data_IF_199587859152
#
_entry.id   IF_199587859152
#
_cell.length_a   1.000
_cell.length_b   1.000
_cell.length_c   1.000
_cell.angle_alpha   90.00
_cell.angle_beta   90.00
_cell.angle_gamma   90.00
#
_symmetry.space_group_name_H-M   'P 1'
#
loop_
_entity.id
_entity.type
_entity.pdbx_description
1 polymer ?
#
# COMPACT_ATOMS: atom_id res chain seq x y z
N UNK A 1 28.70 45.94 0.22
CA UNK A 1 29.02 45.13 -0.31
C UNK A 1 28.00 44.03 0.01
N UNK A 2 27.13 43.99 -0.98
CA UNK A 2 26.05 43.19 -0.94
C UNK A 2 25.74 41.42 -0.58
N UNK A 3 26.15 40.89 0.37
CA UNK A 3 25.76 39.47 0.27
C UNK A 3 24.48 39.17 -0.53
N UNK A 4 24.30 39.10 -0.89
CA UNK A 4 23.23 38.35 -2.22
C UNK A 4 23.24 36.99 -1.97
N UNK A 5 23.86 36.15 -0.77
CA UNK A 5 23.46 34.90 -0.97
C UNK A 5 21.51 34.37 -1.29
N UNK A 6 21.60 33.53 -2.29
CA UNK A 6 20.25 33.49 -3.18
C UNK A 6 19.21 32.71 -2.10
N UNK A 7 18.21 33.33 -1.87
CA UNK A 7 17.72 32.54 -1.35
C UNK A 7 16.99 31.96 -2.42
N UNK A 8 17.18 30.67 -2.71
CA UNK A 8 16.52 29.77 -3.70
C UNK A 8 15.60 29.19 -2.68
N UNK A 9 14.15 29.93 -3.09
CA UNK A 9 13.14 29.78 -2.37
C UNK A 9 12.77 27.74 -2.44
N UNK A 10 13.49 27.15 -1.19
CA UNK A 10 12.70 25.94 -1.34
C UNK A 10 10.87 26.05 -1.22
N UNK A 11 10.48 25.11 -2.64
CA UNK A 11 9.28 25.03 -2.32
C UNK A 11 9.09 24.71 -0.97
N UNK A 12 7.69 25.43 -0.79
CA UNK A 12 7.22 24.99 0.77
C UNK A 12 6.21 23.89 0.68
N UNK A 13 6.54 23.02 1.77
CA UNK A 13 6.69 21.80 2.49
C UNK A 13 4.82 21.50 1.59
N UNK A 14 3.93 22.72 1.23
CA UNK A 14 2.39 22.74 1.02
C UNK A 14 2.58 22.81 -0.47
N UNK A 15 3.24 23.33 -0.72
CA UNK A 15 3.24 23.51 -2.54
C UNK A 15 4.04 21.93 -3.23
N UNK A 16 4.99 21.49 -2.23
CA UNK A 16 5.33 19.60 -2.38
C UNK A 16 4.04 19.09 -2.56
N UNK A 17 3.38 19.31 -1.38
CA UNK A 17 2.26 18.32 -1.25
C UNK A 17 1.42 18.88 -2.67
N UNK A 18 1.14 19.55 -3.28
CA UNK A 18 0.26 20.40 -4.41
C UNK A 18 0.63 19.25 -5.37
N UNK A 19 1.87 18.97 -5.82
CA UNK A 19 2.13 18.23 -6.74
C UNK A 19 2.07 16.64 -6.63
N UNK A 20 1.85 16.22 -5.41
CA UNK A 20 1.50 14.44 -4.75
C UNK A 20 -0.03 14.30 -5.24
N UNK A 21 -0.17 13.14 -6.69
CA UNK A 21 -0.98 12.81 -7.18
C UNK A 21 -1.53 11.53 -7.11
N UNK A 22 -1.31 10.96 -5.79
CA UNK A 22 -1.56 9.86 -5.15
C UNK A 22 -3.01 9.95 -4.28
N UNK A 23 -3.93 9.15 -3.62
CA UNK A 23 -5.00 9.92 -2.48
C UNK A 23 -3.85 9.63 -1.13
N UNK A 24 -4.72 10.65 -0.72
CA UNK A 24 -4.46 11.00 0.98
C UNK A 24 -5.39 10.93 1.65
N UNK A 25 -4.94 11.73 2.91
CA UNK A 25 -6.40 12.59 3.53
C UNK A 25 -7.47 11.30 4.14
N UNK A 26 -8.68 11.77 3.96
CA UNK A 26 -10.02 10.63 4.10
C UNK A 26 -9.83 9.85 3.10
N UNK A 27 -9.56 10.21 1.84
CA UNK A 27 -10.21 9.65 0.52
C UNK A 27 -8.51 8.27 0.66
N UNK A 28 -7.74 8.73 0.90
CA UNK A 28 -6.58 7.62 1.68
C UNK A 28 -6.55 6.58 2.41
N UNK A 29 -7.37 6.96 3.26
CA UNK A 29 -7.51 6.39 4.31
C UNK A 29 -8.84 5.20 3.91
N UNK A 30 -9.77 6.03 3.18
CA UNK A 30 -10.57 4.94 3.35
C UNK A 30 -10.40 3.66 1.93
N UNK A 31 -9.14 4.10 1.10
CA UNK A 31 -8.76 3.37 0.17
C UNK A 31 -8.02 2.37 0.93
N UNK A 32 -7.33 2.43 1.90
CA UNK A 32 -6.32 1.73 2.65
C UNK A 32 -7.58 1.00 3.63
N UNK A 33 -8.24 1.13 4.11
CA UNK A 33 -9.30 0.54 4.70
C UNK A 33 -10.03 -0.66 3.70
N UNK A 34 -10.65 -0.23 2.65
CA UNK A 34 -10.98 -1.46 2.01
C UNK A 34 -9.67 -2.00 1.38
N UNK A 35 -8.97 -1.88 1.01
CA UNK A 35 -7.54 -2.68 0.63
C UNK A 35 -7.62 -3.83 1.44
N UNK A 36 -7.40 -3.26 3.35
CA UNK A 36 -7.22 -4.26 4.46
C UNK A 36 -8.53 -5.30 4.29
N UNK A 37 -9.24 -4.27 4.11
CA UNK A 37 -10.94 -5.48 4.39
C UNK A 37 -10.83 -6.62 3.22
N UNK A 38 -10.44 -6.09 1.92
CA UNK A 38 -10.11 -7.19 1.02
C UNK A 38 -9.54 -8.44 1.17
N UNK A 39 -8.16 -8.03 1.98
CA UNK A 39 -6.95 -8.99 2.05
C UNK A 39 -7.77 -9.88 2.56
N UNK A 40 -8.12 -9.17 4.30
CA UNK A 40 -8.77 -10.30 5.09
C UNK A 40 -9.88 -11.09 4.61
N UNK A 41 -11.04 -10.60 3.81
CA UNK A 41 -11.88 -11.52 3.45
C UNK A 41 -11.80 -11.93 2.03
N UNK A 42 -10.57 -12.05 1.78
CA UNK A 42 -9.98 -13.25 1.00
C UNK A 42 -9.50 -14.44 1.88
N UNK A 43 -9.46 -14.27 3.18
CA UNK A 43 -9.36 -15.67 3.99
C UNK A 43 -10.46 -16.37 4.66
N UNK A 44 -11.55 -15.77 4.57
CA UNK A 44 -13.23 -16.28 4.64
C UNK A 44 -13.79 -16.40 3.21
N UNK A 45 -13.21 -16.61 2.68
CA UNK A 45 -13.77 -16.74 1.00
C UNK A 45 -14.67 -15.98 0.89
N UNK A 46 -14.53 -14.54 1.08
CA UNK A 46 -15.77 -13.64 0.70
C UNK A 46 -15.32 -12.17 0.17
N UNK A 47 -14.90 -12.63 -1.43
CA UNK A 47 -14.38 -11.77 -1.85
C UNK A 47 -15.31 -10.22 -2.30
N UNK A 48 -14.86 -9.01 -1.43
CA UNK A 48 -15.61 -7.71 -1.34
C UNK A 48 -15.99 -7.66 -2.60
N UNK A 49 -15.48 -7.86 -3.76
CA UNK A 49 -16.05 -7.08 -5.06
C UNK A 49 -16.39 -7.94 -6.45
N UNK A 50 -16.46 -9.58 -5.69
CA UNK A 50 -17.20 -10.49 -6.43
C UNK A 50 -18.14 -11.36 -5.25
N UNK A 51 -18.84 -10.29 -5.68
CA UNK A 51 -20.26 -11.53 -4.75
C UNK A 51 -20.45 -12.92 -5.01
N UNK A 52 -20.51 -13.26 -6.40
CA UNK A 52 -20.67 -14.38 -7.35
C UNK A 52 -19.84 -15.71 -6.86
N UNK A 53 -18.79 -15.06 -5.62
CA UNK A 53 -17.65 -15.86 -5.25
C UNK A 53 -17.51 -16.47 -4.17
N UNK A 54 -18.79 -15.97 -3.22
CA UNK A 54 -19.10 -16.23 -1.70
C UNK A 54 -18.69 -17.43 -1.55
N UNK A 55 -18.21 -18.09 -0.73
CA UNK A 55 -18.15 -19.44 -0.41
C UNK A 55 -17.55 -20.18 -1.27
N UNK A 56 -16.76 -19.96 -2.15
CA UNK A 56 -16.72 -20.63 -3.56
C UNK A 56 -15.07 -20.03 -3.32
N UNK A 57 -13.60 -20.97 -3.52
CA UNK A 57 -12.53 -21.54 -3.46
C UNK A 57 -11.89 -20.13 -3.89
N UNK A 58 -11.60 -19.45 -3.40
CA UNK A 58 -10.40 -18.01 -3.83
C UNK A 58 -9.16 -18.36 -4.51
N UNK A 59 -9.28 -18.06 -5.54
CA UNK A 59 -8.46 -17.84 -6.77
C UNK A 59 -7.65 -16.41 -7.28
N UNK A 60 -6.29 -16.45 -7.55
CA UNK A 60 -5.88 -15.54 -7.70
C UNK A 60 -6.16 -14.79 -9.21
N UNK A 61 -6.06 -13.40 -9.12
CA UNK A 61 -6.22 -12.95 -10.77
C UNK A 61 -6.34 -13.70 -11.69
N UNK A 62 -6.48 -13.16 -13.15
CA UNK A 62 -5.41 -13.62 -14.22
C UNK A 62 -4.38 -12.84 -14.43
N UNK A 63 -3.39 -12.84 -15.04
CA UNK A 63 -2.37 -12.54 -15.27
C UNK A 63 -2.55 -11.69 -16.73
N UNK A 64 -3.89 -11.04 -17.17
CA UNK A 64 -4.47 -10.16 -17.92
C UNK A 64 -5.21 -8.88 -16.93
N UNK A 65 -5.37 -8.96 -16.17
CA UNK A 65 -6.30 -7.85 -15.23
C UNK A 65 -5.05 -7.79 -14.14
N UNK A 66 -4.32 -8.86 -13.96
CA UNK A 66 -3.25 -8.43 -13.15
C UNK A 66 -2.25 -7.22 -14.12
N UNK A 67 -1.62 -7.25 -15.06
CA UNK A 67 -1.00 -6.91 -16.04
C UNK A 67 -1.85 -5.04 -16.20
N UNK A 68 -3.04 -4.95 -16.41
CA UNK A 68 -4.01 -4.01 -16.49
C UNK A 68 -3.67 -3.40 -15.13
N UNK A 69 -3.87 -4.22 -13.97
CA UNK A 69 -4.15 -3.10 -12.59
C UNK A 69 -2.97 -2.68 -12.23
N UNK A 70 -1.30 -2.88 -13.06
CA UNK A 70 -0.56 -2.76 -12.30
C UNK A 70 -0.08 -1.40 -13.04
N UNK A 71 -0.70 -1.23 -14.83
CA UNK A 71 -0.73 0.04 -15.53
C UNK A 71 -1.06 0.93 -14.63
N UNK A 72 -2.72 0.44 -14.05
CA UNK A 72 -3.83 1.79 -13.43
C UNK A 72 -2.81 2.11 -12.07
N UNK A 73 -2.03 1.68 -11.28
CA UNK A 73 -1.44 1.63 -9.92
C UNK A 73 0.08 2.08 -10.19
N UNK A 74 0.56 1.74 -11.28
CA UNK A 74 2.39 2.39 -11.03
C UNK A 74 1.68 3.55 -11.86
N UNK A 75 1.34 4.34 -13.11
CA UNK A 75 1.38 5.01 -13.97
C UNK A 75 1.06 6.84 -13.36
N UNK A 76 -0.09 6.53 -12.00
CA UNK A 76 -0.03 7.53 -11.15
C UNK A 76 1.26 7.77 -10.36
N UNK A 77 1.98 6.94 -9.94
CA UNK A 77 2.76 7.12 -9.02
C UNK A 77 3.88 7.14 -10.03
N UNK A 78 4.59 6.74 -10.75
CA UNK A 78 5.41 7.60 -12.09
C UNK A 78 5.04 8.93 -12.43
N UNK A 79 3.40 9.50 -12.31
CA UNK A 79 3.80 10.74 -12.21
C UNK A 79 3.71 11.53 -11.54
N UNK A 80 3.52 10.98 -10.43
CA UNK A 80 4.10 11.88 -8.60
C UNK A 80 5.33 12.00 -8.92
N UNK A 81 6.20 10.35 -9.26
CA UNK A 81 7.62 10.46 -9.28
C UNK A 81 8.75 11.83 -10.10
N UNK A 82 7.62 11.89 -11.02
CA UNK A 82 8.26 12.93 -12.13
C UNK A 82 8.16 13.77 -11.90
N UNK A 83 6.33 14.26 -11.60
CA UNK A 83 6.40 15.70 -11.51
C UNK A 83 6.82 16.17 -9.73
N UNK A 84 6.88 15.55 -8.64
CA UNK A 84 7.66 15.85 -7.80
C UNK A 84 8.73 15.67 -7.56
N UNK A 85 9.95 15.93 -8.60
CA UNK A 85 11.27 15.71 -9.06
C UNK A 85 12.29 16.21 -7.45
N UNK A 86 11.20 17.55 -7.27
CA UNK A 86 12.55 18.42 -5.94
C UNK A 86 12.96 17.83 -4.63
N UNK A 87 11.67 16.57 -4.42
CA UNK A 87 11.84 15.70 -3.42
C UNK A 87 12.01 14.41 -3.03
N UNK A 88 12.87 13.94 -2.87
CA UNK A 88 13.25 12.08 -2.86
C UNK A 88 11.85 11.95 -1.68
N UNK A 89 11.84 12.51 -0.43
CA UNK A 89 11.62 12.10 0.46
C UNK A 89 10.04 11.91 -0.04
N UNK A 90 9.25 12.91 -0.62
CA UNK A 90 7.96 12.69 -1.63
C UNK A 90 7.74 11.39 -2.87
N UNK A 91 8.82 11.64 -2.93
CA UNK A 91 9.30 9.85 -4.06
C UNK A 91 9.27 8.71 -3.57
N UNK A 92 9.89 8.68 -2.29
CA UNK A 92 10.00 7.62 -1.42
C UNK A 92 7.85 7.10 -0.87
N UNK A 93 7.94 8.41 -0.23
CA UNK A 93 6.41 7.95 -0.07
C UNK A 93 5.25 7.50 -1.25
N UNK A 94 5.05 8.39 -2.47
CA UNK A 94 5.03 7.88 -3.76
C UNK A 94 5.47 6.24 -3.93
N UNK A 95 6.15 5.97 -4.13
CA UNK A 95 6.50 4.66 -4.35
C UNK A 95 5.57 4.03 -2.55
N UNK A 96 6.16 4.53 -1.89
CA UNK A 96 5.76 3.56 -0.57
C UNK A 96 3.72 3.20 -0.61
N UNK A 97 3.27 4.00 -1.27
CA UNK A 97 2.16 3.84 -1.30
C UNK A 97 1.32 2.38 -2.36
N UNK A 98 2.50 1.62 -3.06
CA UNK A 98 2.31 0.90 -3.81
C UNK A 98 2.19 -0.74 -2.79
N UNK A 99 2.82 -0.59 -1.57
CA UNK A 99 2.91 -1.76 -1.02
C UNK A 99 1.93 -2.46 -0.84
N UNK A 100 0.22 -1.89 -0.50
CA UNK A 100 -0.89 -2.50 -0.37
C UNK A 100 -1.12 -3.69 -2.09
N UNK A 101 -0.61 -3.02 -2.92
CA UNK A 101 -0.78 -3.72 -4.12
C UNK A 101 0.20 -5.03 -4.16
N UNK A 102 1.68 -4.85 -3.70
CA UNK A 102 2.50 -5.85 -4.16
C UNK A 102 2.14 -7.09 -2.76
N UNK A 103 1.73 -6.42 -1.50
CA UNK A 103 1.49 -7.24 -0.87
C UNK A 103 0.49 -8.34 -1.36
N UNK A 104 -1.39 -7.75 -2.23
CA UNK A 104 -2.01 -8.31 -2.47
C UNK A 104 -1.75 -9.32 -3.46
N UNK A 105 -0.40 -9.16 -4.53
CA UNK A 105 0.05 -10.13 -5.28
C UNK A 105 0.43 -11.32 -4.50
N UNK A 106 1.59 -10.97 -3.20
CA UNK A 106 1.61 -12.20 -1.99
C UNK A 106 0.69 -12.81 -2.02
N UNK A 107 -0.33 -12.26 -1.51
CA UNK A 107 -1.58 -12.40 -0.48
C UNK A 107 -2.39 -13.47 -1.46
N UNK A 108 -2.71 -13.08 -2.62
CA UNK A 108 -3.20 -14.03 -3.99
C UNK A 108 -2.37 -15.22 -4.33
N UNK A 109 -1.28 -15.11 -4.48
CA UNK A 109 -0.08 -15.83 -4.79
C UNK A 109 -0.31 -17.16 -3.59
N UNK A 110 0.08 -16.70 -2.33
CA UNK A 110 0.24 -17.76 -1.29
C UNK A 110 -1.44 -18.26 -1.21
N UNK A 111 -2.34 -17.90 -0.95
CA UNK A 111 -3.75 -17.95 -0.88
C UNK A 111 -4.04 -19.30 -1.79
N UNK A 112 -4.28 -18.93 -2.66
CA UNK A 112 -4.23 -19.86 -3.92
C UNK A 112 -3.81 -20.90 -4.05
N UNK A 113 -2.14 -20.87 -3.96
CA UNK A 113 -0.92 -22.31 -3.44
C UNK A 113 -1.95 -22.68 -2.40
N UNK A 114 -2.02 -22.79 -1.47
CA UNK A 114 -2.27 -23.03 -0.06
C UNK A 114 -3.77 -24.16 -0.03
N UNK A 115 -4.96 -23.46 -1.23
CA UNK A 115 -5.48 -23.89 -1.46
C UNK A 115 -5.81 -25.07 -2.10
N UNK A 116 -4.36 -24.90 -2.95
CA UNK A 116 -4.50 -26.17 -3.94
C UNK A 116 -3.84 -27.56 -3.08
N UNK A 117 -2.95 -27.33 -1.99
CA UNK A 117 -2.14 -28.38 -1.13
C UNK A 117 -3.16 -28.58 -0.12
N UNK A 118 -4.09 -27.84 0.08
CA UNK A 118 -5.34 -28.54 1.31
C UNK A 118 -5.95 -29.92 0.44
N UNK A 119 -6.19 -29.41 -1.26
CA UNK A 119 -7.03 -30.09 -1.62
C UNK A 119 -6.03 -31.25 -3.01
N UNK A 120 -5.08 -31.88 -2.13
CA UNK A 120 -4.14 -33.15 -2.62
C UNK A 120 -4.96 -33.87 -3.14
N UNK A 121 -6.76 -34.53 -3.27
CA UNK A 121 -7.17 -35.66 -3.84
C UNK A 121 -7.66 -35.11 -5.35
N UNK A 122 -7.92 -33.97 -5.91
CA UNK A 122 -8.56 -33.72 -7.48
C UNK A 122 -6.94 -33.87 -8.50
N UNK A 123 -6.61 -34.48 -8.52
CA UNK A 123 -6.10 -34.64 -10.45
C UNK A 123 -6.34 -34.15 -11.21
N UNK A 124 -5.87 -32.50 -11.10
CA UNK A 124 -6.50 -31.82 -12.10
C UNK A 124 -6.15 -30.34 -12.24
N UNK A 125 -4.98 -29.88 -11.28
CA UNK A 125 -4.81 -28.40 -11.50
C UNK A 125 -3.81 -28.55 -12.72
N UNK A 126 -3.74 -28.06 -13.13
CA UNK A 126 -2.16 -27.96 -14.06
C UNK A 126 -1.00 -27.55 -13.83
N UNK A 127 -0.14 -28.10 -14.04
CA UNK A 127 1.15 -27.28 -13.68
C UNK A 127 0.90 -25.97 -13.74
N UNK A 128 1.00 -25.82 -14.90
CA UNK A 128 1.66 -24.34 -15.34
C UNK A 128 0.08 -23.44 -14.37
N UNK A 129 -0.82 -23.10 -13.89
CA UNK A 129 -1.50 -22.43 -12.94
C UNK A 129 -1.03 -22.80 -11.69
N UNK A 130 -0.27 -23.82 -10.93
CA UNK A 130 0.62 -24.05 -9.34
C UNK A 130 1.70 -22.77 -9.62
N UNK A 131 2.52 -22.82 -10.95
CA UNK A 131 3.63 -22.29 -11.14
C UNK A 131 3.08 -20.81 -10.99
N UNK A 132 1.98 -20.28 -11.82
CA UNK A 132 1.42 -19.29 -11.36
C UNK A 132 1.61 -18.21 -10.25
N UNK A 133 0.75 -19.44 -9.63
CA UNK A 133 0.57 -18.65 -8.17
C UNK A 133 2.00 -18.46 -7.50
N UNK A 134 2.96 -19.74 -7.55
CA UNK A 134 4.12 -19.71 -6.70
C UNK A 134 5.15 -18.15 -7.59
N UNK A 135 4.45 -17.61 -8.86
CA UNK A 135 5.25 -16.89 -9.19
C UNK A 135 5.07 -15.77 -8.20
N UNK A 136 3.66 -15.58 -8.35
CA UNK A 136 3.05 -14.28 -7.84
C UNK A 136 3.32 -14.12 -6.46
N UNK A 137 3.50 -15.06 -5.62
CA UNK A 137 3.58 -15.25 -4.42
C UNK A 137 5.14 -14.52 -4.27
N UNK A 138 6.05 -15.37 -5.10
CA UNK A 138 7.68 -14.59 -5.01
C UNK A 138 7.65 -12.95 -5.59
N UNK A 139 7.41 -12.87 -6.13
CA UNK A 139 7.38 -11.51 -7.22
C UNK A 139 6.60 -10.76 -6.20
N UNK A 140 5.98 -10.87 -5.45
CA UNK A 140 4.61 -10.11 -4.67
C UNK A 140 5.67 -9.67 -3.40
N UNK A 141 6.38 -10.88 -2.88
CA UNK A 141 7.18 -11.05 -1.78
C UNK A 141 8.28 -10.02 -2.29
N UNK A 142 9.36 -9.93 -3.29
CA UNK A 142 10.44 -9.16 -3.49
C UNK A 142 10.02 -7.84 -3.49
N UNK A 143 8.89 -7.69 -4.09
CA UNK A 143 8.40 -6.37 -4.25
C UNK A 143 7.22 -5.94 -2.94
N UNK A 144 7.00 -6.48 -2.50
CA UNK A 144 6.21 -5.99 -0.79
C UNK A 144 7.75 -4.94 -0.12
N UNK A 145 8.76 -5.63 0.33
CA UNK A 145 9.93 -5.79 1.15
C UNK A 145 10.47 -4.23 0.49
N UNK A 146 11.05 -4.60 -0.75
CA UNK A 146 11.31 -2.96 -0.86
C UNK A 146 10.50 -2.00 -0.95
N UNK A 147 9.18 -1.98 -1.28
CA UNK A 147 8.28 -0.93 -1.33
C UNK A 147 7.67 -0.15 0.11
N UNK A 148 7.94 -1.64 0.96
CA UNK A 148 7.74 -1.07 2.33
C UNK A 148 8.69 -0.27 3.38
N UNK A 149 10.08 -0.86 2.61
CA UNK A 149 11.57 0.11 2.86
C UNK A 149 10.85 1.70 3.01
N UNK A 150 11.28 1.69 1.67
CA UNK A 150 11.07 3.06 0.62
C UNK A 150 9.82 3.82 1.28
N UNK A 151 8.65 3.25 1.55
CA UNK A 151 7.72 3.69 2.44
C UNK A 151 7.62 4.82 3.73
N UNK A 152 8.67 3.27 4.76
CA UNK A 152 9.26 3.44 5.89
C UNK A 152 10.24 4.75 6.23
N UNK A 153 11.10 5.02 4.95
CA UNK A 153 12.30 5.49 4.58
C UNK A 153 11.56 6.57 4.61
N UNK A 154 11.26 7.10 3.40
CA UNK A 154 10.30 8.33 3.18
C UNK A 154 9.42 9.26 4.02
N UNK A 155 8.58 8.11 4.86
CA UNK A 155 7.77 8.74 5.54
C UNK A 155 8.58 9.24 7.01
N UNK A 156 9.72 8.37 7.83
CA UNK A 156 10.41 8.84 8.71
C UNK A 156 11.52 10.17 8.09
N UNK A 157 11.74 10.21 6.78
CA UNK A 157 12.61 11.48 6.48
C UNK A 157 11.41 12.50 6.60
N UNK A 158 9.98 12.51 5.80
CA UNK A 158 9.10 13.92 5.72
C UNK A 158 9.14 14.10 7.32
N UNK A 159 8.53 12.86 8.05
CA UNK A 159 8.73 13.52 9.79
C UNK A 159 9.58 13.88 9.84
N UNK A 160 11.23 13.88 9.95
CA UNK A 160 11.85 14.59 10.75
C UNK A 160 12.23 15.76 10.37
N UNK A 161 11.86 16.26 9.16
CA UNK A 161 11.61 17.49 7.84
C UNK A 161 10.50 18.24 8.47
N UNK A 162 9.37 17.60 9.05
CA UNK A 162 8.54 18.53 10.04
C UNK A 162 8.65 18.39 11.22
N UNK A 163 9.18 17.85 12.33
CA UNK A 163 10.10 18.14 13.71
C UNK A 163 10.52 19.77 13.40
N UNK A 164 11.65 19.49 12.24
CA UNK A 164 11.87 21.06 12.78
C UNK A 164 10.86 21.88 12.77
N UNK A 165 9.76 21.69 11.74
CA UNK A 165 9.08 23.28 11.48
C UNK A 165 7.63 23.24 11.90
N UNK A 166 7.00 22.52 13.01
CA UNK A 166 5.90 21.83 13.99
C UNK A 166 5.99 21.21 14.73
N UNK A 167 5.69 21.59 15.94
CA UNK A 167 5.76 20.73 17.57
C UNK A 167 4.61 19.55 17.33
N UNK A 168 3.53 20.26 16.41
CA UNK A 168 2.33 19.38 16.63
C UNK A 168 2.30 18.47 15.53
N UNK A 169 3.64 18.13 14.74
CA UNK A 169 3.20 16.73 14.12
C UNK A 169 3.97 15.79 14.98
N UNK A 170 4.97 15.75 15.87
CA UNK A 170 5.83 14.92 16.36
C UNK A 170 5.19 13.98 16.99
N UNK A 171 3.70 14.48 18.01
CA UNK A 171 2.76 13.82 18.45
C UNK A 171 2.34 12.62 17.74
N UNK A 172 1.74 12.44 17.14
CA UNK A 172 1.28 11.60 16.07
C UNK A 172 2.41 10.87 15.64
N UNK A 173 3.37 10.98 14.97
CA UNK A 173 4.66 10.43 14.51
C UNK A 173 5.16 9.25 15.70
N UNK A 174 5.04 9.71 17.01
CA UNK A 174 5.33 8.52 17.96
C UNK A 174 4.23 7.42 18.21
N UNK A 175 2.94 8.50 18.03
CA UNK A 175 1.98 7.26 17.88
C UNK A 175 2.17 5.86 16.98
N UNK A 176 1.93 6.52 15.68
CA UNK A 176 2.29 5.43 14.53
C UNK A 176 3.21 4.94 14.73
N UNK A 177 4.79 5.00 15.42
CA UNK A 177 5.58 4.02 15.75
C UNK A 177 5.81 3.59 16.69
N UNK A 178 4.73 3.63 18.08
CA UNK A 178 4.67 2.89 18.95
C UNK A 178 3.42 1.97 18.71
N UNK A 179 2.29 2.02 17.61
CA UNK A 179 1.31 1.25 17.62
C UNK A 179 2.31 0.21 16.65
N UNK A 180 3.21 0.73 15.89
CA UNK A 180 3.92 -0.42 15.24
C UNK A 180 4.33 -1.49 15.97
N UNK A 181 5.09 -0.83 16.76
CA UNK A 181 6.12 -1.23 18.00
C UNK A 181 5.28 -2.22 18.90
N UNK A 182 3.95 -2.46 19.16
CA UNK A 182 3.00 -3.24 19.80
C UNK A 182 2.92 -3.88 19.30
N UNK A 183 2.28 -3.94 17.62
CA UNK A 183 2.15 -4.99 16.37
C UNK A 183 3.19 -5.93 16.41
N UNK A 184 4.55 -5.52 16.10
CA UNK A 184 6.05 -6.20 16.09
C UNK A 184 5.84 -6.86 17.47
N UNK A 185 5.96 -6.45 18.65
CA UNK A 185 5.69 -7.36 19.62
C UNK A 185 4.32 -8.55 19.91
N UNK A 186 3.56 -8.40 18.93
CA UNK A 186 2.61 -8.79 19.40
C UNK A 186 2.81 -9.96 18.19
N UNK A 187 2.77 -9.85 16.73
CA UNK A 187 3.99 -10.59 15.88
C UNK A 187 4.36 -11.72 15.96
N UNK A 188 5.37 -10.81 16.77
CA UNK A 188 6.83 -11.93 17.43
C UNK A 188 6.30 -13.27 17.96
N UNK A 189 5.21 -12.45 19.58
CA UNK A 189 4.84 -13.44 20.66
C UNK A 189 3.91 -14.71 20.14
N UNK A 190 3.19 -14.63 19.08
CA UNK A 190 2.12 -15.22 18.28
C UNK A 190 2.61 -16.28 17.60
N UNK A 191 4.00 -15.56 16.64
CA UNK A 191 4.44 -16.59 15.94
C UNK A 191 5.18 -17.53 16.79
N UNK A 192 5.75 -17.47 18.32
CA UNK A 192 6.59 -18.02 18.73
C UNK A 192 5.67 -18.91 19.45
N UNK A 193 4.38 -18.79 19.97
CA UNK A 193 3.73 -19.67 20.01
C UNK A 193 2.95 -20.87 19.26
N UNK A 194 3.59 -20.44 17.89
CA UNK A 194 2.27 -20.98 16.62
C UNK A 194 0.95 -21.03 17.37
N UNK A 195 0.76 -19.87 17.84
CA UNK A 195 -0.50 -19.33 17.96
C UNK A 195 -1.39 -18.28 16.95
N UNK A 196 -2.00 -19.45 16.09
CA UNK A 196 -2.90 -18.15 15.23
C UNK A 196 -3.21 -18.79 13.86
N UNK A 197 -4.03 -18.05 13.34
CA UNK A 197 -4.99 -18.56 12.06
C UNK A 197 -4.02 -18.22 11.25
N UNK A 198 -3.12 -18.39 9.78
CA UNK A 198 -2.96 -17.96 8.92
C UNK A 198 -3.57 -16.10 8.14
N UNK A 199 -5.09 -16.06 8.90
CA UNK A 199 -5.39 -15.14 8.44
C UNK A 199 -4.94 -14.18 8.78
N UNK A 200 -4.67 -14.27 10.32
CA UNK A 200 -3.97 -13.30 11.37
C UNK A 200 -3.03 -12.90 11.26
N UNK A 201 -1.98 -13.87 10.96
CA UNK A 201 -0.71 -13.59 10.42
C UNK A 201 -0.52 -12.46 8.99
N UNK A 202 -1.46 -12.85 8.35
CA UNK A 202 -1.43 -12.18 7.11
C UNK A 202 -1.41 -10.43 7.12
N UNK A 203 -2.89 -10.49 8.07
CA UNK A 203 -3.35 -9.63 8.63
C UNK A 203 -2.44 -8.36 9.07
N UNK A 204 -1.85 -9.15 10.28
CA UNK A 204 -0.68 -8.11 11.33
C UNK A 204 0.66 -7.98 10.23
N UNK A 205 1.02 -8.68 9.26
CA UNK A 205 2.30 -7.89 8.31
C UNK A 205 1.66 -7.27 7.43
N UNK A 206 0.21 -7.20 6.76
CA UNK A 206 -0.16 -6.28 6.08
C UNK A 206 0.16 -4.69 6.52
N UNK A 207 -0.98 -4.95 8.09
CA UNK A 207 -0.63 -3.25 8.67
C UNK A 207 0.50 -3.17 9.06
N UNK A 208 1.77 -4.06 9.45
CA UNK A 208 3.04 -3.90 9.91
C UNK A 208 4.05 -3.02 8.33
N UNK A 209 3.57 -3.65 7.00
CA UNK A 209 3.87 -3.44 6.07
C UNK A 209 3.60 -1.92 4.86
N UNK A 210 2.29 -1.54 5.46
CA UNK A 210 1.39 -0.27 5.16
C UNK A 210 1.51 0.15 5.96
N UNK A 211 1.78 0.45 7.42
CA UNK A 211 1.08 1.63 8.32
C UNK A 211 1.81 2.89 8.19
N UNK A 212 2.99 3.11 7.44
CA UNK A 212 3.39 4.40 6.33
C UNK A 212 2.41 4.87 5.50
N UNK A 213 1.68 4.24 4.75
CA UNK A 213 1.03 4.45 4.33
C UNK A 213 -0.02 5.43 5.15
N UNK A 214 -0.58 4.64 6.32
CA UNK A 214 -1.86 5.96 7.05
C UNK A 214 -1.00 6.94 7.32
N UNK A 215 0.37 6.40 7.79
CA UNK A 215 0.84 7.88 8.46
C UNK A 215 0.82 8.47 7.30
N UNK A 216 1.39 8.21 5.80
CA UNK A 216 1.93 9.52 4.89
C UNK A 216 0.12 9.87 4.11
N UNK A 217 -0.67 9.26 4.67
CA UNK A 217 -2.21 9.97 4.37
C UNK A 217 -2.35 11.19 5.46
N UNK A 218 -2.30 10.94 6.40
CA UNK A 218 -2.59 11.70 7.81
C UNK A 218 -1.45 13.16 7.22
N UNK A 219 -0.46 12.68 7.31
CA UNK A 219 1.22 14.31 7.09
C UNK A 219 0.93 14.58 5.72
N UNK A 220 0.13 13.79 4.60
CA UNK A 220 0.20 14.92 3.52
C UNK A 220 -1.16 15.80 3.70
N UNK A 221 -2.37 15.49 4.22
CA UNK A 221 -3.31 16.24 5.05
C UNK A 221 -3.21 17.00 5.38
N UNK A 222 -2.22 17.14 6.31
CA UNK A 222 -2.15 18.33 7.27
C UNK A 222 -1.33 19.24 6.86
N UNK A 223 -0.42 18.77 5.91
CA UNK A 223 0.94 19.70 5.35
C UNK A 223 0.00 20.33 4.37
N UNK A 224 -0.92 19.90 3.04
CA UNK A 224 -1.44 20.47 2.38
C UNK A 224 -2.97 21.18 2.73
N UNK A 225 -3.10 21.15 4.04
CA UNK A 225 -4.19 21.63 4.53
C UNK A 225 -5.53 21.11 3.94
N UNK A 226 -5.74 19.56 3.20
CA UNK A 226 -6.61 19.27 2.55
C UNK A 226 -6.68 17.83 3.35
N UNK A 227 -8.07 17.76 3.90
CA UNK A 227 -8.19 17.14 4.51
C UNK A 227 -8.98 15.87 3.55
N UNK A 228 -9.69 16.20 2.98
CA UNK A 228 -10.54 15.29 1.70
C UNK A 228 -9.58 14.39 0.99
N UNK A 229 -8.02 15.07 1.03
CA UNK A 229 -7.32 13.83 0.47
C UNK A 229 -6.87 13.63 -0.71
N UNK A 230 -7.73 14.46 -2.00
CA UNK A 230 -7.90 14.49 -3.47
C UNK A 230 -7.48 16.05 -3.79
N UNK A 231 -6.46 15.56 -4.66
CA UNK A 231 -5.52 17.16 -5.08
C UNK A 231 -6.37 17.68 -6.14
N UNK A 232 -6.13 19.26 -6.31
CA UNK A 232 -6.84 19.83 -7.46
C UNK A 232 -6.72 19.31 -9.13
N UNK A 233 -6.88 19.45 -9.95
CA UNK A 233 -6.62 19.32 -11.24
C UNK A 233 -6.17 17.64 -11.83
N UNK A 234 -5.24 18.23 -12.27
CA UNK A 234 -3.76 16.61 -12.70
C UNK A 234 -4.26 15.63 -11.63
N UNK A 235 -3.85 16.19 -10.08
CA UNK A 235 -3.87 14.99 -9.35
C UNK A 235 -5.05 14.51 -8.96
N UNK A 236 -6.27 14.82 -9.62
CA UNK A 236 -7.68 14.37 -8.89
C UNK A 236 -7.54 12.93 -10.10
N UNK A 237 -7.78 13.45 -11.06
CA UNK A 237 -7.33 12.31 -12.20
C UNK A 237 -6.42 11.49 -11.75
N UNK A 238 -5.44 11.72 -11.37
CA UNK A 238 -4.66 10.63 -11.25
C UNK A 238 -4.63 9.68 -9.77
N UNK A 239 -5.47 10.59 -8.53
CA UNK A 239 -6.06 9.73 -7.58
C UNK A 239 -7.23 9.14 -8.01
N UNK A 240 -7.80 9.15 -9.26
CA UNK A 240 -9.21 8.56 -9.22
C UNK A 240 -8.45 7.46 -10.47
N UNK A 241 -7.80 6.83 -11.13
CA UNK A 241 -7.19 6.29 -11.47
C UNK A 241 -6.32 5.05 -11.01
N UNK A 242 -5.35 5.41 -10.27
CA UNK A 242 -4.85 4.74 -8.72
C UNK A 242 -6.09 4.26 -8.03
N UNK A 243 -7.18 4.98 -8.06
CA UNK A 243 -8.16 4.28 -6.92
C UNK A 243 -8.78 3.02 -7.47
N UNK A 244 -9.37 3.06 -9.09
CA UNK A 244 -9.70 2.48 -9.61
C UNK A 244 -8.95 1.02 -9.60
N UNK A 245 -7.48 1.41 -10.22
CA UNK A 245 -6.28 0.27 -10.46
C UNK A 245 -6.62 -0.24 -9.21
N UNK A 246 -5.98 0.00 -7.76
CA UNK A 246 -6.20 -0.73 -6.58
C UNK A 246 -7.64 -1.17 -5.95
N UNK A 247 -9.01 -0.98 -7.13
CA UNK A 247 -9.62 -1.58 -6.98
C UNK A 247 -10.09 -2.60 -8.47
N UNK A 248 -10.01 -2.81 -9.36
CA UNK A 248 -9.23 -3.80 -9.86
C UNK A 248 -8.77 -5.20 -9.79
N UNK A 249 -7.41 -4.86 -8.59
CA UNK A 249 -6.81 -5.58 -8.49
C UNK A 249 -7.91 -6.80 -7.20
N UNK A 250 -9.22 -6.24 -6.93
CA UNK A 250 -10.24 -6.95 -5.73
C UNK A 250 -11.59 -7.83 -6.95
N UNK A 251 -11.18 -7.15 -8.10
CA UNK A 251 -12.50 -8.18 -9.26
C UNK A 251 -11.79 -9.30 -9.49
N UNK A 252 -12.45 -10.41 -9.41
CA UNK A 252 -12.56 -11.71 -10.25
C UNK A 252 -13.13 -11.80 -11.37
N UNK A 253 -12.70 -11.88 -12.50
CA UNK A 253 -13.42 -11.95 -13.32
C UNK A 253 -13.16 -13.67 -14.34
N UNK A 254 -12.75 -14.54 -13.99
CA UNK A 254 -12.40 -15.50 -14.11
C UNK A 254 -13.99 -16.55 -14.50
#
# INVERSE_FOLDING_TARGET
>A
MDNGFNNLDEPTLAEQASCYGLPYGIFGIVCWTFSFSSIFLTYINCPMFSPHRWGNRYEAQGPWMTFITACFILGPAIFTCINCKAEWMMTLVAIGQLTPWSFKIMNDGDRSYMAADEEKQINYIKDEVLNRWNAYSKVGKFMTIPLSLAGWIGMTALSISLMRTEEAVSSWIWSLYLVAAILIILFIYLNSRKIGKRSFYYAIMFILTTLHVIGSHIILARISNNLSGVAPNAGLASSIIFFIGKRLLFLNFH
#
